data_IF_346161830542
#
_entry.id   IF_346161830542
#
_cell.length_a   1.000
_cell.length_b   1.000
_cell.length_c   1.000
_cell.angle_alpha   90.00
_cell.angle_beta   90.00
_cell.angle_gamma   90.00
#
_symmetry.space_group_name_H-M   'P 1'
#
loop_
_entity.id
_entity.type
_entity.pdbx_description
1 polymer ?
#
# COMPACT_ATOMS: atom_id res chain seq x y z
N UNK A 1 -20.48 -15.15 -16.10
CA UNK A 1 -19.67 -15.86 -16.44
C UNK A 1 -17.98 -15.37 -16.83
N UNK A 2 -17.58 -14.08 -16.40
CA UNK A 2 -16.47 -13.86 -16.20
C UNK A 2 -15.24 -14.69 -15.03
N UNK A 3 -16.11 -14.27 -13.87
CA UNK A 3 -15.63 -14.93 -12.79
C UNK A 3 -15.14 -16.47 -13.03
N UNK A 4 -15.96 -17.09 -14.02
CA UNK A 4 -15.66 -18.44 -14.05
C UNK A 4 -14.10 -18.56 -15.01
N UNK A 5 -13.77 -17.68 -15.84
CA UNK A 5 -13.02 -17.58 -16.72
C UNK A 5 -11.84 -17.06 -15.90
N UNK A 6 -11.83 -16.57 -15.11
CA UNK A 6 -10.32 -16.55 -14.11
C UNK A 6 -9.90 -17.34 -13.69
N UNK A 7 -11.18 -17.90 -12.78
CA UNK A 7 -10.42 -19.00 -12.09
C UNK A 7 -10.15 -20.38 -12.63
N UNK A 8 -10.43 -20.53 -14.26
CA UNK A 8 -10.20 -21.70 -15.12
C UNK A 8 -8.37 -20.97 -14.94
N UNK A 9 -8.22 -19.97 -15.75
CA UNK A 9 -6.87 -19.55 -15.99
C UNK A 9 -5.91 -19.15 -15.06
N UNK A 10 -6.61 -18.94 -13.92
CA UNK A 10 -5.40 -18.90 -12.12
C UNK A 10 -5.16 -20.76 -12.18
N UNK A 11 -5.97 -21.30 -11.94
CA UNK A 11 -5.80 -22.79 -12.26
C UNK A 11 -4.28 -23.37 -13.00
N UNK A 12 -5.01 -22.70 -14.31
CA UNK A 12 -3.84 -23.54 -15.44
C UNK A 12 -2.47 -22.79 -15.04
N UNK A 13 -2.31 -21.72 -14.72
CA UNK A 13 -0.65 -21.33 -14.42
C UNK A 13 -0.19 -21.74 -13.05
N UNK A 14 -1.41 -22.53 -12.03
CA UNK A 14 -0.76 -22.84 -10.89
C UNK A 14 -0.75 -24.62 -11.16
N UNK A 15 -1.10 -25.19 -11.97
CA UNK A 15 -0.87 -26.60 -12.65
C UNK A 15 0.58 -26.17 -13.22
N UNK A 16 0.83 -25.36 -14.05
CA UNK A 16 1.91 -25.44 -14.66
C UNK A 16 3.13 -24.66 -13.89
N UNK A 17 3.04 -24.34 -12.76
CA UNK A 17 4.16 -24.03 -11.94
C UNK A 17 4.35 -25.03 -10.99
N UNK A 18 3.57 -25.55 -10.82
CA UNK A 18 3.29 -26.67 -10.34
C UNK A 18 4.35 -28.02 -11.02
N UNK A 19 4.06 -28.32 -12.13
CA UNK A 19 4.07 -28.77 -13.01
C UNK A 19 5.86 -28.45 -13.58
N UNK A 20 6.37 -27.12 -13.54
CA UNK A 20 7.96 -26.81 -13.80
C UNK A 20 8.55 -26.89 -12.18
N UNK A 21 8.07 -26.64 -11.29
CA UNK A 21 8.61 -27.18 -9.55
C UNK A 21 9.38 -28.93 -9.83
N UNK A 22 7.70 -29.65 -10.07
CA UNK A 22 7.88 -31.20 -10.12
C UNK A 22 9.09 -31.21 -11.24
N UNK A 23 9.23 -30.97 -12.39
CA UNK A 23 10.16 -30.98 -13.55
C UNK A 23 11.46 -31.00 -13.02
N UNK A 24 11.80 -29.68 -12.43
CA UNK A 24 13.15 -29.34 -11.46
C UNK A 24 13.39 -30.28 -10.63
N UNK A 25 12.41 -30.76 -9.92
CA UNK A 25 12.68 -31.52 -8.83
C UNK A 25 13.25 -33.16 -9.31
N UNK A 26 12.24 -33.91 -10.49
CA UNK A 26 12.84 -34.88 -10.96
C UNK A 26 13.87 -34.58 -11.46
N UNK A 27 14.82 -33.19 -12.14
CA UNK A 27 15.68 -33.52 -13.11
C UNK A 27 16.81 -33.07 -11.87
N UNK A 28 17.01 -32.54 -10.58
CA UNK A 28 17.42 -32.04 -9.67
C UNK A 28 17.76 -33.06 -8.89
N UNK A 29 17.17 -34.32 -8.36
CA UNK A 29 16.80 -35.44 -7.45
C UNK A 29 17.61 -36.99 -8.56
N UNK A 30 18.07 -36.63 -10.17
CA UNK A 30 18.60 -37.37 -11.10
C UNK A 30 20.16 -37.14 -10.72
N UNK A 31 20.30 -35.50 -10.49
CA UNK A 31 22.18 -35.14 -10.18
C UNK A 31 22.17 -35.74 -8.96
N UNK A 32 21.27 -35.37 -7.59
CA UNK A 32 21.88 -35.78 -6.10
C UNK A 32 21.76 -37.39 -6.33
N UNK A 33 20.78 -37.97 -6.79
CA UNK A 33 21.13 -39.45 -6.27
C UNK A 33 22.42 -40.24 -7.19
N UNK A 34 23.06 -39.36 -7.88
CA UNK A 34 24.51 -39.90 -7.78
C UNK A 34 25.44 -39.63 -7.32
N UNK A 35 25.16 -38.27 -6.19
CA UNK A 35 26.02 -37.91 -5.17
C UNK A 35 25.99 -38.33 -3.76
N UNK A 36 24.46 -38.85 -3.26
CA UNK A 36 23.84 -39.72 -2.28
C UNK A 36 23.99 -40.78 -2.45
N UNK A 37 24.69 -42.03 -3.15
CA UNK A 37 25.06 -43.33 -3.32
C UNK A 37 26.49 -43.44 -2.90
N UNK A 38 27.72 -42.39 -2.91
CA UNK A 38 28.85 -42.43 -2.34
C UNK A 38 29.43 -41.63 -1.07
N UNK A 39 28.55 -41.23 -0.28
CA UNK A 39 29.23 -39.98 0.65
C UNK A 39 30.16 -40.96 1.62
N UNK A 40 30.23 -41.74 1.71
CA UNK A 40 30.84 -42.85 3.07
C UNK A 40 32.22 -43.65 2.55
N UNK A 41 31.88 -44.19 1.59
CA UNK A 41 33.25 -44.96 0.25
C UNK A 41 34.41 -44.16 -0.21
N UNK A 42 33.79 -42.77 -0.66
CA UNK A 42 34.60 -42.27 -1.20
C UNK A 42 35.32 -41.54 -0.67
N UNK A 43 34.84 -40.93 0.97
CA UNK A 43 35.49 -40.06 1.27
C UNK A 43 36.35 -40.70 1.88
N UNK A 44 36.15 -42.46 2.60
CA UNK A 44 37.51 -43.33 3.03
C UNK A 44 38.31 -43.24 2.04
N UNK A 45 37.94 -43.68 0.62
CA UNK A 45 39.22 -44.02 -0.61
C UNK A 45 39.79 -42.74 -0.62
N UNK A 46 38.60 -41.81 -0.76
CA UNK A 46 39.99 -40.58 -0.92
C UNK A 46 41.23 -39.84 0.08
N UNK A 47 40.71 -40.13 1.39
CA UNK A 47 41.45 -40.26 2.72
C UNK A 47 42.88 -41.25 2.87
N UNK A 48 42.52 -42.27 2.14
CA UNK A 48 43.70 -43.48 2.14
C UNK A 48 44.06 -43.21 0.76
N UNK A 49 43.73 -43.26 -0.29
CA UNK A 49 44.89 -42.68 -1.43
C UNK A 49 45.30 -41.45 -1.33
N UNK A 50 44.61 -40.68 -0.28
CA UNK A 50 46.22 -39.54 0.01
C UNK A 50 47.25 -39.99 0.58
N UNK A 51 47.13 -40.89 1.23
CA UNK A 51 48.38 -41.56 1.96
C UNK A 51 49.49 -42.43 1.13
N UNK A 52 49.19 -42.80 0.09
CA UNK A 52 49.98 -43.74 -0.17
C UNK A 52 50.26 -42.98 -1.71
N UNK A 53 51.06 -42.28 -1.97
CA UNK A 53 52.12 -41.99 -3.11
C UNK A 53 52.26 -40.58 -3.53
N UNK A 54 53.50 -40.16 -3.10
CA UNK A 54 53.90 -38.75 -3.00
C UNK A 54 53.94 -38.58 -4.83
N UNK A 55 52.97 -37.64 -5.39
CA UNK A 55 52.72 -37.16 -6.74
C UNK A 55 54.27 -36.17 -6.87
N UNK A 56 55.17 -37.47 -6.91
CA UNK A 56 56.71 -36.35 -7.02
C UNK A 56 57.02 -36.89 -8.76
N UNK A 57 55.69 -37.28 -9.54
CA UNK A 57 56.06 -37.44 -10.93
C UNK A 57 54.85 -37.46 -11.85
N UNK A 58 54.63 -36.06 -10.73
CA UNK A 58 52.99 -35.72 -11.51
C UNK A 58 53.39 -34.26 -12.20
N UNK A 59 53.06 -34.33 -13.44
CA UNK A 59 53.39 -33.21 -14.61
C UNK A 59 52.90 -31.79 -14.05
N UNK A 60 54.42 -30.83 -13.86
CA UNK A 60 54.50 -29.53 -13.03
C UNK A 60 52.96 -28.54 -13.73
N UNK A 61 52.73 -28.79 -14.33
CA UNK A 61 51.19 -28.40 -15.17
C UNK A 61 50.07 -28.62 -14.33
N UNK A 62 50.34 -30.11 -13.64
CA UNK A 62 48.86 -30.93 -13.10
C UNK A 62 49.09 -29.76 -11.55
N UNK A 63 50.28 -30.03 -10.94
CA UNK A 63 50.15 -28.98 -10.04
C UNK A 63 50.27 -27.93 -9.45
N UNK A 64 50.54 -27.23 -10.70
CA UNK A 64 50.04 -25.69 -11.12
C UNK A 64 48.85 -25.36 -10.72
N UNK A 65 47.83 -26.37 -11.39
CA UNK A 65 46.11 -26.44 -12.03
C UNK A 65 45.99 -26.66 -10.58
N UNK A 66 46.32 -27.40 -9.35
CA UNK A 66 46.22 -27.91 -8.02
C UNK A 66 45.86 -26.77 -7.09
N UNK A 67 47.12 -26.00 -7.16
CA UNK A 67 47.43 -24.76 -6.49
C UNK A 67 46.08 -23.56 -6.60
N UNK A 68 46.35 -23.48 -8.19
CA UNK A 68 45.34 -22.21 -8.45
C UNK A 68 43.78 -22.56 -7.91
N UNK A 69 43.61 -23.88 -8.43
CA UNK A 69 42.27 -24.13 -7.86
C UNK A 69 41.93 -24.03 -6.35
N UNK A 70 42.82 -24.51 -5.28
CA UNK A 70 43.05 -24.16 -4.03
C UNK A 70 42.78 -22.75 -3.60
N UNK A 71 43.35 -21.97 -4.47
CA UNK A 71 43.37 -20.63 -4.26
C UNK A 71 42.28 -19.94 -4.48
N UNK A 72 41.72 -20.16 -5.22
CA UNK A 72 40.67 -19.91 -5.95
C UNK A 72 39.39 -20.48 -5.12
N UNK A 73 39.38 -22.09 -4.60
CA UNK A 73 38.65 -22.31 -3.84
C UNK A 73 38.86 -21.24 -2.38
N UNK A 74 39.66 -21.03 -2.20
CA UNK A 74 40.13 -20.25 -0.61
C UNK A 74 39.33 -18.88 -0.65
N UNK A 75 39.77 -18.39 -2.00
CA UNK A 75 38.98 -17.10 -2.20
C UNK A 75 37.82 -16.83 -2.29
N UNK A 76 36.91 -17.96 -3.08
CA UNK A 76 35.70 -18.21 -3.05
C UNK A 76 34.67 -18.06 -1.30
N UNK A 77 35.56 -19.35 -1.05
CA UNK A 77 35.08 -19.30 0.32
C UNK A 77 35.22 -18.01 1.44
N UNK A 78 36.26 -16.97 0.87
CA UNK A 78 35.97 -15.96 2.07
C UNK A 78 35.46 -14.70 1.35
N UNK A 79 34.86 -14.63 0.44
CA UNK A 79 33.78 -14.28 -0.22
C UNK A 79 32.41 -14.70 0.24
N UNK A 80 32.09 -16.19 0.32
CA UNK A 80 31.19 -16.21 0.88
C UNK A 80 30.57 -15.96 2.09
N UNK A 81 31.70 -16.32 3.31
CA UNK A 81 31.54 -16.19 4.21
C UNK A 81 31.95 -14.46 4.29
N UNK A 82 32.24 -13.62 3.67
CA UNK A 82 31.36 -12.40 4.12
C UNK A 82 30.50 -12.08 3.59
N UNK A 83 29.72 -12.49 2.34
CA UNK A 83 28.37 -12.13 2.35
C UNK A 83 27.45 -13.06 3.24
N UNK A 84 27.79 -13.93 3.68
CA UNK A 84 26.76 -14.21 4.77
C UNK A 84 26.91 -14.04 6.08
N UNK A 85 27.83 -13.06 6.11
CA UNK A 85 27.99 -12.39 7.40
C UNK A 85 27.48 -10.60 7.04
N UNK A 86 27.33 -10.66 6.12
CA UNK A 86 26.52 -9.12 5.56
C UNK A 86 24.98 -9.65 6.05
N UNK A 87 24.57 -10.90 5.30
CA UNK A 87 22.89 -11.37 5.75
C UNK A 87 22.72 -11.66 6.42
N UNK A 88 23.89 -12.09 7.74
CA UNK A 88 23.50 -12.32 9.07
C UNK A 88 22.89 -10.62 9.98
N UNK A 89 23.65 -10.20 9.63
CA UNK A 89 23.87 -8.99 10.03
C UNK A 89 22.69 -7.91 10.11
N UNK A 90 22.21 -8.20 8.63
CA UNK A 90 21.22 -7.16 7.85
C UNK A 90 19.74 -8.05 8.61
N UNK A 91 19.58 -9.62 8.18
CA UNK A 91 18.56 -10.20 8.85
C UNK A 91 18.32 -9.67 10.65
N UNK A 92 19.65 -9.85 11.38
CA UNK A 92 19.11 -9.83 12.75
C UNK A 92 19.02 -8.07 12.71
N UNK A 93 19.11 -7.19 11.83
CA UNK A 93 18.28 -5.84 12.26
C UNK A 93 17.08 -5.84 11.99
N UNK A 94 16.56 -6.67 10.79
CA UNK A 94 15.20 -6.67 10.77
C UNK A 94 14.21 -7.59 11.44
N UNK A 95 14.81 -8.12 12.29
CA UNK A 95 14.27 -9.24 13.22
C UNK A 95 13.71 -7.77 14.50
N UNK A 96 15.07 -7.47 14.84
CA UNK A 96 14.83 -6.17 16.00
C UNK A 96 14.14 -5.29 15.51
N UNK A 97 14.02 -5.07 14.09
CA UNK A 97 12.76 -3.81 13.66
C UNK A 97 11.45 -4.30 13.94
N UNK A 98 11.11 -5.59 13.33
CA UNK A 98 9.95 -6.46 13.35
C UNK A 98 9.72 -6.52 15.25
N UNK A 99 10.45 -6.91 15.98
CA UNK A 99 10.34 -7.21 17.36
C UNK A 99 9.72 -5.96 18.12
N UNK A 100 10.30 -4.71 17.80
CA UNK A 100 10.27 -3.33 18.07
C UNK A 100 8.71 -3.07 17.87
N UNK A 101 8.05 -3.17 16.73
CA UNK A 101 7.11 -2.90 15.65
C UNK A 101 5.71 -3.52 16.60
N UNK A 102 6.31 -4.86 16.64
CA UNK A 102 5.31 -5.90 17.10
C UNK A 102 5.26 -5.24 18.59
N UNK A 103 6.36 -5.22 19.67
CA UNK A 103 6.01 -4.47 20.77
C UNK A 103 5.29 -3.32 20.70
N UNK A 104 5.71 -2.44 19.85
CA UNK A 104 4.56 -1.24 19.81
C UNK A 104 3.33 -1.24 19.18
N UNK A 105 3.17 -2.62 18.54
CA UNK A 105 2.03 -2.48 18.16
C UNK A 105 1.00 -3.01 19.75
N UNK A 106 1.28 -4.23 20.18
CA UNK A 106 0.83 -4.88 21.66
C UNK A 106 0.45 -3.61 22.61
N UNK A 107 1.38 -2.17 23.05
CA UNK A 107 1.53 -1.39 23.37
C UNK A 107 0.41 -0.57 23.16
N UNK A 108 -0.33 -0.33 21.75
CA UNK A 108 -1.13 0.05 21.56
C UNK A 108 -2.67 -0.45 21.37
N UNK A 109 -2.47 -1.97 21.07
CA UNK A 109 -3.58 -2.30 21.53
C UNK A 109 -3.68 -2.59 23.41
N UNK A 110 -2.75 -2.43 23.82
CA UNK A 110 -3.13 -2.86 25.49
C UNK A 110 -3.63 -1.12 25.89
N UNK A 111 -3.66 0.13 25.43
CA UNK A 111 -3.83 1.13 25.13
C UNK A 111 -5.33 1.52 24.75
N UNK A 112 -6.01 0.55 24.16
CA UNK A 112 -7.28 0.41 23.26
C UNK A 112 -6.96 1.05 21.92
N UNK A 113 -5.96 1.52 21.64
CA UNK A 113 -5.66 2.45 20.40
C UNK A 113 -6.42 1.65 18.95
N UNK A 114 -6.42 0.29 19.09
CA UNK A 114 -7.49 -0.38 18.47
C UNK A 114 -8.53 -0.10 17.64
N UNK A 115 -9.23 0.83 19.06
CA UNK A 115 -10.10 1.83 18.35
C UNK A 115 -10.56 2.65 17.46
N UNK A 116 -9.12 2.80 16.76
CA UNK A 116 -9.04 3.93 15.72
C UNK A 116 -9.21 3.50 14.53
N UNK A 117 -9.51 1.96 14.24
CA UNK A 117 -9.98 1.49 12.93
C UNK A 117 -11.40 0.85 13.30
N UNK A 118 -11.80 1.00 14.65
CA UNK A 118 -13.45 0.94 14.87
C UNK A 118 -13.84 2.56 14.58
N UNK A 119 -12.83 3.73 14.99
CA UNK A 119 -13.61 4.96 14.83
C UNK A 119 -13.60 5.34 13.18
N UNK A 120 -12.59 5.15 12.21
CA UNK A 120 -12.94 4.87 10.80
C UNK A 120 -14.02 4.55 10.03
N UNK A 121 -14.42 2.79 10.95
CA UNK A 121 -15.65 2.26 10.68
C UNK A 121 -16.45 3.13 10.90
N UNK A 122 -16.81 3.62 12.11
CA UNK A 122 -18.04 4.59 13.07
C UNK A 122 -17.65 5.75 11.98
N UNK A 123 -17.14 6.19 11.28
CA UNK A 123 -17.15 7.07 10.67
C UNK A 123 -17.58 6.96 9.46
N UNK A 124 -17.41 5.92 8.60
CA UNK A 124 -17.40 5.30 7.36
C UNK A 124 -18.96 5.12 7.34
N UNK A 125 -19.88 4.35 9.02
CA UNK A 125 -21.20 4.02 9.02
C UNK A 125 -21.87 5.41 9.07
N UNK A 126 -21.26 6.38 9.94
CA UNK A 126 -21.98 7.66 9.37
C UNK A 126 -21.91 8.75 8.25
N UNK A 127 -20.88 8.14 7.47
CA UNK A 127 -21.12 8.75 5.94
C UNK A 127 -22.14 7.92 5.21
N UNK A 128 -22.71 6.70 5.38
CA UNK A 128 -24.07 5.85 5.14
C UNK A 128 -25.43 6.68 4.98
N UNK A 129 -25.01 8.19 6.37
CA UNK A 129 -26.15 8.56 6.75
C UNK A 129 -26.15 10.11 5.56
N UNK A 130 -24.73 10.13 4.90
CA UNK A 130 -25.24 10.98 3.98
C UNK A 130 -26.16 11.55 3.18
N UNK A 131 -26.65 10.51 2.45
CA UNK A 131 -27.81 10.47 1.32
C UNK A 131 -28.75 11.03 1.92
N UNK A 132 -29.45 11.23 3.51
CA UNK A 132 -30.48 12.07 3.72
C UNK A 132 -30.36 13.34 4.39
N UNK A 133 -28.77 13.41 4.68
CA UNK A 133 -28.69 14.86 4.88
C UNK A 133 -28.86 15.85 3.70
N UNK A 134 -28.18 15.39 2.81
CA UNK A 134 -28.20 16.01 1.56
C UNK A 134 -28.78 16.41 0.72
N UNK A 135 -30.00 15.46 0.65
CA UNK A 135 -31.80 15.57 1.01
C UNK A 135 -32.47 16.30 1.93
N UNK A 136 -32.00 16.28 2.60
CA UNK A 136 -32.37 17.44 3.63
C UNK A 136 -31.70 19.08 3.51
N UNK A 137 -30.95 18.94 3.12
CA UNK A 137 -29.53 20.40 2.58
C UNK A 137 -30.21 21.26 1.95
N UNK A 138 -30.54 20.35 0.76
CA UNK A 138 -30.91 20.47 -0.70
C UNK A 138 -32.61 21.13 -0.55
N UNK A 139 -33.09 20.39 0.35
CA UNK A 139 -34.84 20.65 1.21
C UNK A 139 -34.44 22.42 1.18
N UNK A 140 -33.79 22.05 2.12
CA UNK A 140 -33.77 23.59 3.16
C UNK A 140 -33.42 25.02 2.34
N UNK A 141 -32.09 24.59 1.29
CA UNK A 141 -31.62 25.59 0.81
C UNK A 141 -32.33 25.97 -0.52
N UNK A 142 -33.50 24.73 -0.72
CA UNK A 142 -34.71 25.52 -1.91
C UNK A 142 -35.65 26.66 -0.87
N UNK A 143 -36.39 25.84 -0.09
CA UNK A 143 -37.08 26.53 0.84
C UNK A 143 -36.48 28.01 1.60
N UNK A 144 -35.20 28.32 1.93
CA UNK A 144 -34.62 29.30 2.06
C UNK A 144 -34.17 30.29 0.73
N UNK A 145 -34.05 30.01 -0.33
CA UNK A 145 -33.98 30.44 -1.50
C UNK A 145 -35.30 30.97 -1.92
N UNK A 146 -36.68 30.32 -1.96
CA UNK A 146 -38.07 31.09 -2.06
C UNK A 146 -38.18 32.04 -1.22
N UNK A 147 -38.17 32.14 -0.01
CA UNK A 147 -38.02 33.16 1.22
C UNK A 147 -37.52 34.66 0.67
N UNK A 148 -35.81 34.40 0.41
CA UNK A 148 -35.17 35.39 -0.01
C UNK A 148 -35.85 36.36 -1.12
N UNK A 149 -36.80 35.72 -2.29
CA UNK A 149 -36.79 35.90 -3.48
C UNK A 149 -38.31 36.41 -2.66
N UNK A 150 -39.35 35.99 -2.12
CA UNK A 150 -40.16 36.69 -1.77
C UNK A 150 -39.77 38.05 -0.85
N UNK A 151 -38.86 38.25 -0.11
CA UNK A 151 -38.59 39.41 0.62
C UNK A 151 -38.26 40.49 0.03
N UNK A 152 -37.19 39.95 -1.32
CA UNK A 152 -36.95 40.71 -2.28
C UNK A 152 -38.22 41.60 -3.32
N UNK A 153 -39.17 41.07 -3.27
CA UNK A 153 -40.46 41.10 -3.68
C UNK A 153 -41.61 42.08 -3.13
N UNK A 154 -41.07 41.78 -1.79
CA UNK A 154 -41.75 42.67 -1.26
C UNK A 154 -41.45 44.46 -0.87
N UNK A 155 -39.53 43.85 -0.83
CA UNK A 155 -39.47 45.44 -0.92
C UNK A 155 -39.61 46.26 -2.32
N UNK A 156 -39.68 45.28 -2.91
CA UNK A 156 -40.04 46.43 -4.09
C UNK A 156 -41.22 46.30 -4.70
N UNK A 157 -41.96 45.76 -4.06
CA UNK A 157 -43.34 46.58 -4.07
C UNK A 157 -43.66 48.01 -3.24
N UNK A 158 -43.01 47.85 -2.18
CA UNK A 158 -43.56 49.31 -1.44
C UNK A 158 -42.26 50.67 -2.03
N UNK A 159 -41.35 49.77 -2.91
CA UNK A 159 -40.28 50.79 -3.59
C UNK A 159 -41.63 51.90 -4.73
N UNK A 160 -41.93 50.71 -5.27
CA UNK A 160 -43.13 51.30 -6.53
C UNK A 160 -44.14 52.11 -5.47
N UNK A 161 -44.51 51.87 -4.22
CA UNK A 161 -45.24 53.17 -3.78
C UNK A 161 -44.65 54.22 -3.73
N UNK A 162 -43.17 54.13 -3.96
CA UNK A 162 -42.93 56.02 -3.63
C UNK A 162 -42.29 55.99 -2.30
N UNK A 163 -42.51 54.83 -1.34
CA UNK A 163 -42.01 54.92 -0.11
C UNK A 163 -40.26 55.13 -0.08
N UNK A 164 -39.84 55.80 1.13
CA UNK A 164 -38.47 55.87 0.83
C UNK A 164 -37.80 54.64 1.59
N UNK A 165 -36.45 54.74 1.74
CA UNK A 165 -35.33 53.50 1.46
C UNK A 165 -36.03 53.27 3.13
N UNK A 166 -35.44 54.17 3.97
CA UNK A 166 -35.75 54.27 5.64
C UNK A 166 -37.29 53.75 6.26
N UNK A 167 -38.37 53.95 5.34
CA UNK A 167 -39.70 53.96 5.88
C UNK A 167 -39.53 52.44 5.60
N UNK A 168 -39.20 51.77 3.92
CA UNK A 168 -39.25 50.05 3.84
C UNK A 168 -38.28 49.61 4.95
N UNK A 169 -36.88 49.94 5.46
CA UNK A 169 -36.15 49.23 6.29
C UNK A 169 -36.84 48.87 7.86
N UNK A 170 -37.80 50.28 7.76
CA UNK A 170 -38.65 50.01 9.14
C UNK A 170 -39.89 48.87 9.37
N UNK A 171 -40.29 48.90 7.78
CA UNK A 171 -41.68 47.96 7.99
C UNK A 171 -41.17 46.80 7.44
N UNK A 172 -40.13 46.47 7.10
CA UNK A 172 -39.52 45.27 6.58
C UNK A 172 -38.95 44.44 7.65
N UNK A 173 -38.06 45.44 8.64
CA UNK A 173 -36.92 44.83 9.97
C UNK A 173 -35.58 44.86 9.14
N UNK A 174 -35.66 45.16 8.18
CA UNK A 174 -34.23 45.05 7.66
C UNK A 174 -33.31 46.36 7.79
N UNK A 175 -31.69 46.17 7.87
CA UNK A 175 -30.96 46.97 7.77
C UNK A 175 -30.72 47.95 6.29
N UNK A 176 -30.69 49.50 6.47
CA UNK A 176 -30.85 50.28 5.50
C UNK A 176 -29.89 50.42 4.73
N UNK A 177 -29.30 49.91 4.16
CA UNK A 177 -28.05 49.69 3.79
C UNK A 177 -28.47 48.31 2.88
N UNK A 178 -28.67 47.43 2.91
CA UNK A 178 -29.40 46.48 2.36
C UNK A 178 -30.71 46.45 1.47
N UNK A 179 -31.50 47.25 1.64
CA UNK A 179 -32.75 47.98 1.35
C UNK A 179 -32.30 48.46 0.26
N UNK A 180 -31.31 49.50 0.32
CA UNK A 180 -30.52 50.43 -0.49
C UNK A 180 -30.10 50.01 -1.50
N UNK A 181 -29.21 48.99 -1.21
CA UNK A 181 -28.26 48.12 -2.42
C UNK A 181 -29.45 47.42 -3.02
N UNK A 182 -30.39 46.80 -3.01
CA UNK A 182 -31.70 45.80 -3.14
C UNK A 182 -32.19 46.60 -4.33
N UNK A 183 -32.33 48.35 -3.68
CA UNK A 183 -33.18 48.98 -4.93
C UNK A 183 -32.18 49.95 -6.21
N UNK A 184 -30.90 49.39 -5.79
CA UNK A 184 -30.01 50.22 -6.49
C UNK A 184 -29.91 49.19 -7.58
N UNK A 185 -29.72 47.92 -7.17
CA UNK A 185 -29.69 46.59 -8.06
C UNK A 185 -30.79 46.31 -8.94
N UNK A 186 -32.03 46.80 -8.50
CA UNK A 186 -32.86 47.22 -9.41
C UNK A 186 -32.98 48.44 -10.72
N UNK A 187 -32.82 49.80 -10.04
CA UNK A 187 -32.66 50.69 -10.32
C UNK A 187 -31.24 50.87 -11.63
N UNK A 188 -30.44 49.83 -11.69
CA UNK A 188 -29.43 49.67 -12.38
C UNK A 188 -29.78 48.85 -13.77
N UNK A 189 -29.91 49.55 -14.90
CA UNK A 189 -30.65 48.98 -16.05
C UNK A 189 -29.09 48.47 -17.11
N UNK A 190 -28.24 47.89 -16.22
CA UNK A 190 -26.82 47.44 -16.72
C UNK A 190 -26.92 45.75 -16.98
N UNK A 191 -28.54 45.06 -16.64
CA UNK A 191 -28.74 43.41 -17.23
C UNK A 191 -30.20 43.71 -18.07
N UNK A 192 -30.39 44.33 -19.05
CA UNK A 192 -30.99 43.78 -20.45
C UNK A 192 -29.98 43.26 -21.48
#
# INVERSE_FOLDING_TARGET
>A
MYLVASIASQGMFVVGVLMLIFLLLRRSKRYLKRAEKQPTRARQKVAEARKTAPLLDAPPEILRWQVEMHETARELKAELDSKMSALQATTRIASEASSRLEAAIARAEELGISRCADTLAAIENLNGSEASVDAALAEMSLRRSEEILAYREAIYHLADQGLAASAIARSVGAPLGDVELLISLRSDPASQ
#
